data_IF_202485563857
#
_entry.id   IF_202485563857
#
_cell.length_a   1.000
_cell.length_b   1.000
_cell.length_c   1.000
_cell.angle_alpha   90.00
_cell.angle_beta   90.00
_cell.angle_gamma   90.00
#
_symmetry.space_group_name_H-M   'P 1'
#
loop_
_entity.id
_entity.type
_entity.pdbx_description
1 polymer ?
#
# COMPACT_ATOMS: atom_id res chain seq x y z
N UNK A 1 -77.20 10.14 -64.01
CA UNK A 1 -76.40 11.30 -63.79
C UNK A 1 -76.11 11.68 -61.99
N UNK A 2 -76.12 11.03 -61.71
CA UNK A 2 -75.46 11.85 -59.86
C UNK A 2 -74.79 10.87 -59.04
N UNK A 3 -73.56 11.31 -58.92
CA UNK A 3 -72.44 10.40 -58.54
C UNK A 3 -72.61 10.79 -56.70
N UNK A 4 -72.70 9.53 -56.24
CA UNK A 4 -72.26 9.60 -54.52
C UNK A 4 -71.15 9.75 -54.11
N UNK A 5 -70.13 10.58 -53.13
CA UNK A 5 -69.31 10.09 -53.02
C UNK A 5 -69.25 9.86 -50.87
N UNK A 6 -68.39 8.78 -51.31
CA UNK A 6 -68.24 8.39 -49.78
C UNK A 6 -66.90 8.83 -49.28
N UNK A 7 -67.32 9.03 -48.24
CA UNK A 7 -66.12 9.74 -46.87
C UNK A 7 -65.71 7.89 -46.34
N UNK A 8 -64.37 8.71 -46.12
CA UNK A 8 -63.98 7.28 -45.55
C UNK A 8 -63.22 8.18 -44.23
N UNK A 9 -63.72 7.87 -43.11
CA UNK A 9 -62.79 8.21 -41.85
C UNK A 9 -61.54 7.22 -41.24
N UNK A 10 -60.77 8.10 -41.35
CA UNK A 10 -59.17 7.29 -41.47
C UNK A 10 -59.23 7.66 -39.71
N UNK A 11 -59.28 6.27 -39.34
CA UNK A 11 -58.54 6.24 -37.58
C UNK A 11 -57.13 6.23 -37.53
N UNK A 12 -56.19 7.01 -37.10
CA UNK A 12 -55.25 7.22 -36.82
C UNK A 12 -54.63 6.38 -35.26
N UNK A 13 -54.32 5.35 -35.51
CA UNK A 13 -53.46 4.61 -34.05
C UNK A 13 -52.38 5.23 -33.92
N UNK A 14 -52.05 6.43 -32.78
CA UNK A 14 -50.86 6.33 -32.55
C UNK A 14 -50.56 5.60 -31.56
N UNK A 15 -49.08 4.60 -31.86
CA UNK A 15 -48.28 4.05 -31.10
C UNK A 15 -47.19 4.60 -30.44
N UNK A 16 -47.17 4.74 -28.97
CA UNK A 16 -46.45 5.40 -28.62
C UNK A 16 -45.66 3.73 -27.58
N UNK A 17 -44.71 4.14 -28.97
CA UNK A 17 -43.15 3.48 -28.23
C UNK A 17 -42.44 4.28 -27.22
N UNK A 18 -42.68 3.37 -26.14
CA UNK A 18 -41.85 4.01 -24.55
C UNK A 18 -40.57 3.34 -24.86
N UNK A 19 -39.09 4.21 -25.26
CA UNK A 19 -37.96 3.94 -25.13
C UNK A 19 -37.55 3.62 -23.57
N UNK A 20 -37.75 2.36 -23.23
CA UNK A 20 -37.26 1.78 -21.85
C UNK A 20 -35.80 2.28 -22.16
N UNK A 21 -34.87 3.26 -21.66
CA UNK A 21 -34.00 3.32 -21.62
C UNK A 21 -32.69 2.30 -20.63
N UNK A 22 -32.70 1.25 -20.96
CA UNK A 22 -31.54 0.37 -20.35
C UNK A 22 -30.72 0.90 -19.79
N UNK A 23 -30.76 1.63 -18.63
CA UNK A 23 -29.55 1.84 -18.11
C UNK A 23 -28.83 0.96 -17.63
N UNK A 24 -27.80 0.41 -18.84
CA UNK A 24 -26.35 -0.90 -17.91
C UNK A 24 -26.11 -0.56 -17.06
N UNK A 25 -25.77 -1.11 -15.80
CA UNK A 25 -25.12 -0.66 -14.96
C UNK A 25 -23.86 -0.57 -15.10
N UNK A 26 -23.20 0.74 -14.81
CA UNK A 26 -21.76 0.83 -14.99
C UNK A 26 -20.81 -0.21 -14.88
N UNK A 27 -20.28 -0.99 -15.37
CA UNK A 27 -19.13 -1.74 -14.86
C UNK A 27 -17.86 -1.36 -14.50
N UNK A 28 -18.04 -1.42 -13.24
CA UNK A 28 -16.98 -0.85 -12.25
C UNK A 28 -15.57 -1.58 -12.84
N UNK A 29 -15.07 -1.24 -14.32
CA UNK A 29 -13.63 -2.14 -14.08
C UNK A 29 -12.72 -2.17 -12.83
N UNK A 30 -12.39 -3.18 -12.61
CA UNK A 30 -11.49 -3.04 -11.47
C UNK A 30 -10.02 -2.03 -12.16
N UNK A 31 -9.69 -1.39 -10.81
CA UNK A 31 -8.62 -0.86 -11.05
C UNK A 31 -7.12 -1.23 -11.37
N UNK A 32 -6.36 -0.61 -12.47
CA UNK A 32 -5.39 -1.07 -13.02
C UNK A 32 -3.93 -0.73 -12.85
N UNK A 33 -3.15 -1.08 -12.62
CA UNK A 33 -1.72 -0.30 -13.27
C UNK A 33 -1.78 0.09 -14.68
N UNK A 34 -1.33 1.43 -14.66
CA UNK A 34 -1.64 2.05 -15.79
C UNK A 34 0.25 2.55 -16.13
N UNK A 35 0.60 2.27 -17.25
CA UNK A 35 2.38 2.84 -17.66
C UNK A 35 1.63 4.36 -18.53
N UNK A 36 2.27 5.20 -17.46
CA UNK A 36 2.72 7.13 -18.26
C UNK A 36 3.44 7.19 -18.74
N UNK A 37 3.34 7.35 -20.03
CA UNK A 37 4.78 7.90 -20.94
C UNK A 37 5.10 8.86 -21.32
N UNK A 38 4.43 10.24 -20.68
CA UNK A 38 4.63 11.63 -20.58
C UNK A 38 4.33 12.18 -19.02
N UNK A 39 5.20 12.60 -18.29
CA UNK A 39 5.16 12.34 -17.35
C UNK A 39 6.47 13.56 -16.54
N UNK A 40 6.92 14.00 -18.06
CA UNK A 40 8.01 15.44 -17.73
C UNK A 40 8.78 14.98 -17.45
N UNK A 41 10.05 15.72 -17.17
CA UNK A 41 11.30 15.57 -17.70
C UNK A 41 11.95 14.03 -16.66
N UNK A 42 12.60 13.27 -17.88
CA UNK A 42 13.19 12.11 -17.07
C UNK A 42 14.59 12.22 -17.40
N UNK A 43 15.59 12.38 -16.95
CA UNK A 43 16.98 12.07 -17.76
C UNK A 43 17.08 10.80 -16.76
N UNK A 44 16.87 10.79 -15.82
CA UNK A 44 16.79 8.82 -14.99
C UNK A 44 16.84 7.92 -16.23
N UNK A 45 15.89 8.18 -17.52
CA UNK A 45 15.12 7.13 -18.18
C UNK A 45 13.98 6.02 -17.35
N UNK A 46 14.11 6.44 -16.48
CA UNK A 46 12.52 5.64 -15.72
C UNK A 46 11.12 5.58 -16.48
N UNK A 47 10.60 4.17 -16.40
CA UNK A 47 9.52 4.57 -16.56
C UNK A 47 8.34 4.61 -15.40
N UNK A 48 7.33 5.04 -15.96
CA UNK A 48 6.31 5.21 -14.90
C UNK A 48 5.12 4.54 -15.13
N UNK A 49 4.56 3.80 -13.89
CA UNK A 49 3.80 2.74 -13.57
C UNK A 49 2.58 4.03 -12.67
N UNK A 50 1.51 3.76 -12.87
CA UNK A 50 0.83 4.17 -11.40
C UNK A 50 -0.62 3.42 -11.28
N UNK A 51 -0.96 3.58 -10.45
CA UNK A 51 -2.25 2.94 -9.39
C UNK A 51 -3.05 3.82 -9.13
N UNK A 52 -4.08 3.85 -9.24
CA UNK A 52 -5.31 4.66 -9.08
C UNK A 52 -6.84 3.72 -8.89
N UNK A 53 -6.68 3.87 -7.15
CA UNK A 53 -7.94 2.99 -7.10
C UNK A 53 -8.93 3.36 -7.47
N UNK A 54 -10.03 2.66 -7.09
CA UNK A 54 -11.46 3.09 -7.88
C UNK A 54 -12.23 3.87 -6.71
N UNK A 55 -11.98 4.07 -5.26
CA UNK A 55 -12.36 4.22 -4.31
C UNK A 55 -11.62 5.67 -3.88
N UNK A 56 -10.46 6.03 -4.91
CA UNK A 56 -9.53 7.52 -4.82
C UNK A 56 -10.50 8.23 -3.43
N UNK A 57 -9.83 8.80 -2.91
CA UNK A 57 -10.19 9.80 -2.27
C UNK A 57 -9.77 10.90 -2.94
N UNK A 58 -11.02 12.51 -2.37
CA UNK A 58 -10.83 13.70 -2.92
C UNK A 58 -9.36 14.36 -2.03
N UNK A 59 -8.64 14.76 -3.06
CA UNK A 59 -6.95 15.11 -2.91
C UNK A 59 -6.31 13.88 -2.37
N UNK A 60 -6.04 12.93 -2.62
CA UNK A 60 -5.68 11.94 -2.30
C UNK A 60 -4.18 11.87 -2.44
N UNK A 61 -3.45 11.14 -0.89
CA UNK A 61 -2.06 10.53 -0.41
C UNK A 61 -1.30 10.84 -1.58
N UNK A 62 0.16 10.54 -2.04
CA UNK A 62 1.04 9.68 -3.29
C UNK A 62 1.86 9.18 -2.35
N UNK A 63 1.85 7.95 -2.96
CA UNK A 63 2.90 7.14 -2.11
C UNK A 63 3.61 6.80 -3.42
N UNK A 64 5.26 7.05 -3.54
CA UNK A 64 5.95 6.57 -4.61
C UNK A 64 6.89 5.46 -3.91
N UNK A 65 6.52 3.94 -4.88
CA UNK A 65 6.91 3.05 -4.09
C UNK A 65 7.76 2.25 -5.07
N UNK A 66 9.17 2.05 -4.81
CA UNK A 66 10.52 1.65 -5.71
C UNK A 66 10.82 0.59 -5.48
N UNK A 67 11.08 -0.42 -6.62
CA UNK A 67 11.53 -1.66 -6.69
C UNK A 67 13.36 -1.65 -6.15
N UNK A 68 12.95 -3.15 -5.67
CA UNK A 68 14.64 -3.69 -5.72
C UNK A 68 15.54 -3.88 -6.99
N UNK A 69 16.76 -3.61 -6.92
CA UNK A 69 17.88 -3.97 -8.07
C UNK A 69 17.15 -5.10 -8.71
N UNK A 70 16.90 -5.46 -10.00
CA UNK A 70 16.46 -6.44 -10.93
C UNK A 70 15.16 -6.58 -11.10
N UNK A 71 14.57 -5.73 -9.91
CA UNK A 71 12.91 -5.40 -10.40
C UNK A 71 12.40 -4.40 -11.52
N UNK A 72 11.40 -3.93 -10.97
CA UNK A 72 10.36 -3.30 -12.29
C UNK A 72 9.15 -2.72 -11.52
N UNK A 73 8.75 -1.49 -11.86
CA UNK A 73 7.39 -0.90 -11.36
C UNK A 73 6.44 -1.91 -11.16
N UNK A 74 6.09 -2.52 -12.24
CA UNK A 74 4.97 -3.91 -12.50
C UNK A 74 5.07 -5.41 -11.29
N UNK A 75 6.55 -6.08 -11.30
CA UNK A 75 7.15 -6.17 -10.38
C UNK A 75 6.79 -6.02 -9.11
N UNK A 76 6.94 -4.91 -8.32
CA UNK A 76 6.92 -4.69 -7.09
C UNK A 76 5.30 -4.17 -7.06
N UNK A 77 4.70 -3.98 -7.61
CA UNK A 77 3.11 -3.60 -7.73
C UNK A 77 2.60 -5.17 -7.46
N UNK A 78 3.23 -6.08 -8.35
CA UNK A 78 2.44 -7.50 -7.66
C UNK A 78 3.08 -8.10 -6.39
N UNK A 79 3.87 -8.13 -6.42
CA UNK A 79 4.72 -8.95 -5.56
C UNK A 79 4.57 -7.71 -3.22
N UNK A 80 4.36 -6.54 -3.75
CA UNK A 80 3.88 -5.89 -2.44
C UNK A 80 2.54 -5.73 -2.21
N UNK A 81 1.83 -4.99 -0.77
CA UNK A 81 0.22 -5.25 -0.16
C UNK A 81 0.03 -3.46 -0.51
N UNK A 82 0.74 -2.96 -1.43
CA UNK A 82 0.80 -1.46 -1.27
C UNK A 82 -0.69 -0.93 -2.02
N UNK A 83 -0.77 -1.98 -2.96
CA UNK A 83 -1.90 -1.50 -4.00
C UNK A 83 -3.12 -2.00 -3.39
N UNK A 84 -2.96 -2.92 -2.72
CA UNK A 84 -4.57 -3.27 -1.72
C UNK A 84 -4.38 -2.65 -0.45
N UNK A 85 -3.41 -1.98 0.42
CA UNK A 85 -3.54 -0.42 1.03
C UNK A 85 -4.43 0.67 0.34
N UNK A 86 -3.60 0.99 -1.27
CA UNK A 86 -4.69 1.66 -1.80
C UNK A 86 -5.72 1.45 -2.00
N UNK A 87 -6.27 0.49 -2.36
CA UNK A 87 -7.92 0.41 -2.57
C UNK A 87 -8.36 0.30 -1.23
N UNK A 88 -8.09 0.36 -0.54
CA UNK A 88 -8.57 0.29 1.20
C UNK A 88 -8.63 1.73 1.85
N UNK A 89 -7.30 2.42 1.77
CA UNK A 89 -7.46 4.07 2.14
C UNK A 89 -7.59 5.03 0.82
N UNK A 90 -7.44 4.87 -0.29
CA UNK A 90 -7.86 5.43 -1.40
C UNK A 90 -6.71 6.65 -1.68
N UNK A 91 -5.47 6.48 -1.35
CA UNK A 91 -4.41 7.05 -1.73
C UNK A 91 -3.57 6.52 -3.19
N UNK A 92 -2.88 7.22 -4.80
CA UNK A 92 -2.80 6.18 -5.62
C UNK A 92 -0.66 6.16 -4.72
N UNK A 93 -0.48 5.15 -5.70
CA UNK A 93 0.87 4.72 -5.85
C UNK A 93 1.21 4.72 -7.04
N UNK A 94 2.24 5.05 -6.94
CA UNK A 94 3.52 5.11 -8.32
C UNK A 94 4.51 4.27 -8.09
N UNK A 95 4.53 3.54 -9.43
CA UNK A 95 5.82 2.58 -9.30
C UNK A 95 6.57 2.85 -10.44
N UNK A 96 8.03 3.29 -10.23
CA UNK A 96 8.52 3.85 -11.07
C UNK A 96 9.30 2.26 -11.38
N UNK A 97 10.27 2.53 -13.16
CA UNK A 97 10.89 1.18 -12.94
C UNK A 97 12.20 1.75 -12.86
N UNK A 98 13.25 1.46 -12.62
CA UNK A 98 15.20 1.95 -13.33
C UNK A 98 15.19 1.39 -14.35
N UNK A 99 16.37 2.27 -14.93
CA UNK A 99 17.12 1.47 -16.01
C UNK A 99 18.36 1.34 -16.01
N UNK A 100 18.87 1.80 -15.39
CA UNK A 100 20.30 1.26 -15.06
C UNK A 100 20.89 0.17 -14.65
N UNK A 101 22.16 -0.27 -14.62
CA UNK A 101 22.49 -1.19 -14.07
C UNK A 101 21.78 -2.16 -13.23
N UNK A 102 21.65 -3.42 -13.87
CA UNK A 102 20.69 -4.07 -12.86
C UNK A 102 19.31 -4.07 -12.60
N UNK A 103 18.74 -2.55 -13.32
CA UNK A 103 17.86 -2.10 -12.79
C UNK A 103 17.55 -1.46 -11.54
N UNK A 104 19.11 -0.91 -11.26
CA UNK A 104 18.86 -0.47 -9.70
C UNK A 104 18.55 1.21 -9.89
N UNK A 105 18.00 2.07 -9.17
CA UNK A 105 18.12 3.28 -9.24
C UNK A 105 19.35 3.79 -8.90
N UNK A 106 19.96 5.02 -9.44
CA UNK A 106 21.27 5.64 -9.25
C UNK A 106 21.28 5.89 -7.76
N UNK A 107 21.80 5.45 -7.49
CA UNK A 107 21.78 5.49 -5.99
C UNK A 107 23.80 6.10 -5.41
N UNK A 108 24.75 6.25 -6.35
CA UNK A 108 25.91 6.60 -6.41
C UNK A 108 26.53 7.23 -7.54
N UNK A 109 26.24 8.14 -8.27
CA UNK A 109 26.49 8.99 -9.28
C UNK A 109 26.44 10.29 -8.42
N UNK A 110 27.19 11.43 -8.83
CA UNK A 110 27.29 12.74 -8.22
C UNK A 110 26.07 13.50 -8.09
N UNK A 111 25.21 13.59 -9.03
CA UNK A 111 23.99 13.96 -9.91
C UNK A 111 23.04 13.14 -8.83
N UNK A 112 22.77 11.90 -8.42
CA UNK A 112 22.04 11.44 -7.90
C UNK A 112 21.95 11.97 -6.38
N UNK A 113 23.05 12.87 -5.89
CA UNK A 113 22.78 13.26 -4.41
C UNK A 113 22.69 14.64 -4.30
N UNK A 114 22.77 15.28 -5.52
CA UNK A 114 22.02 16.88 -5.30
C UNK A 114 20.91 17.06 -6.18
N UNK A 115 20.51 18.14 -5.66
CA UNK A 115 19.34 18.69 -5.82
C UNK A 115 18.82 19.19 -7.24
N UNK A 116 18.31 18.49 -8.07
CA UNK A 116 17.80 18.87 -9.22
C UNK A 116 19.04 18.01 -10.40
N UNK A 117 20.12 16.95 -9.94
CA UNK A 117 20.97 16.51 -10.91
C UNK A 117 20.15 16.05 -11.77
N UNK A 118 21.06 15.41 -12.79
CA UNK A 118 20.18 14.62 -14.16
C UNK A 118 20.01 13.38 -14.12
N UNK A 119 19.15 12.63 -13.12
CA UNK A 119 19.37 12.14 -12.95
C UNK A 119 17.74 11.19 -12.42
N UNK A 120 18.11 10.34 -11.60
CA UNK A 120 16.36 9.50 -11.12
C UNK A 120 15.84 10.39 -10.68
N UNK A 121 16.67 10.86 -9.44
CA UNK A 121 15.60 11.88 -8.34
C UNK A 121 14.99 12.62 -9.28
N UNK A 122 15.53 13.59 -9.88
CA UNK A 122 15.08 14.47 -10.71
C UNK A 122 13.36 13.88 -11.86
N UNK A 123 13.57 12.33 -11.97
CA UNK A 123 12.32 11.90 -12.81
C UNK A 123 11.76 11.48 -11.93
N UNK A 124 11.54 10.83 -10.70
CA UNK A 124 11.25 10.75 -9.67
C UNK A 124 10.23 11.42 -9.39
N UNK A 125 10.83 12.77 -9.15
CA UNK A 125 10.01 14.22 -9.11
C UNK A 125 8.81 14.65 -10.04
N UNK A 126 9.29 14.35 -11.27
CA UNK A 126 8.32 14.27 -12.39
C UNK A 126 7.27 13.82 -12.32
N UNK A 127 7.27 12.28 -12.38
CA UNK A 127 6.55 11.61 -11.40
C UNK A 127 5.49 11.88 -10.47
N UNK A 128 5.69 12.24 -9.41
CA UNK A 128 5.07 12.63 -8.43
C UNK A 128 4.69 14.01 -8.66
N UNK A 129 4.90 14.89 -9.27
CA UNK A 129 4.42 15.78 -9.58
C UNK A 129 3.71 15.84 -11.09
N UNK A 130 3.77 14.81 -12.04
CA UNK A 130 2.43 14.61 -12.52
C UNK A 130 1.27 14.41 -11.74
N UNK A 131 1.11 13.36 -10.72
CA UNK A 131 0.45 12.75 -10.12
C UNK A 131 -0.17 13.73 -9.08
N UNK A 132 0.30 14.54 -8.98
CA UNK A 132 -0.25 15.68 -7.96
C UNK A 132 -1.10 16.25 -8.90
N UNK A 133 -0.60 16.84 -10.11
CA UNK A 133 -1.42 17.57 -11.16
C UNK A 133 -2.49 16.98 -11.46
N UNK A 134 -2.19 16.06 -11.95
CA UNK A 134 -3.22 15.15 -13.00
C UNK A 134 -4.57 14.88 -12.38
N UNK A 135 -4.24 14.16 -10.64
CA UNK A 135 -5.17 13.34 -9.78
C UNK A 135 -5.49 14.61 -8.49
N UNK A 136 -4.93 16.04 -8.88
CA UNK A 136 -5.24 16.88 -7.56
C UNK A 136 -4.76 16.21 -6.45
N UNK A 137 -3.49 15.43 -6.37
CA UNK A 137 -3.40 15.17 -5.13
C UNK A 137 -3.06 15.96 -4.23
N UNK A 138 -2.97 16.04 -2.95
CA UNK A 138 -2.57 16.40 -1.75
C UNK A 138 -0.88 16.68 -1.63
N UNK A 139 -0.35 17.93 -1.83
CA UNK A 139 1.06 18.12 -1.45
C UNK A 139 1.32 17.86 0.01
N UNK A 140 0.79 17.99 0.60
CA UNK A 140 0.75 18.01 2.28
C UNK A 140 0.99 16.56 2.63
N UNK A 141 0.70 15.22 1.43
CA UNK A 141 0.59 13.92 1.88
C UNK A 141 1.16 13.03 0.59
N UNK A 142 2.35 13.46 0.72
CA UNK A 142 3.45 12.97 -0.39
C UNK A 142 4.65 11.78 0.44
N UNK A 143 4.66 10.82 0.27
CA UNK A 143 5.86 9.75 0.81
C UNK A 143 6.49 8.87 -0.21
N UNK A 144 7.70 8.52 0.47
CA UNK A 144 8.59 7.55 -0.19
C UNK A 144 8.37 6.29 0.15
N UNK A 145 8.73 5.14 -0.48
CA UNK A 145 8.80 3.57 0.39
C UNK A 145 9.97 2.89 -0.78
N UNK A 146 10.47 2.37 -0.50
CA UNK A 146 11.67 1.29 -1.67
C UNK A 146 11.84 -0.06 -0.83
N UNK A 147 12.47 -1.18 -1.55
CA UNK A 147 13.32 -1.79 -1.21
C UNK A 147 14.77 -1.82 -1.75
N UNK A 148 15.67 -2.46 -0.92
CA UNK A 148 17.23 -2.30 -1.10
C UNK A 148 17.65 -0.75 -2.27
N UNK A 149 17.86 -1.35 -3.73
CA UNK A 149 18.22 0.10 -4.19
C UNK A 149 17.30 1.35 -4.32
N UNK A 150 15.88 0.84 -3.97
CA UNK A 150 14.71 1.79 -3.90
C UNK A 150 14.59 2.24 -2.41
N UNK A 151 14.99 1.36 -1.37
CA UNK A 151 15.26 2.13 0.09
C UNK A 151 15.96 2.79 -0.04
N UNK A 152 17.35 2.76 -0.72
CA UNK A 152 18.57 3.45 -1.29
C UNK A 152 18.12 5.11 -1.59
N UNK A 153 17.14 4.74 -2.56
CA UNK A 153 16.33 6.20 -3.27
C UNK A 153 15.38 6.91 -1.86
N UNK A 154 14.92 6.22 -1.34
CA UNK A 154 13.80 6.16 -0.35
C UNK A 154 14.59 7.48 -0.02
N UNK A 155 15.41 7.32 0.64
CA UNK A 155 16.78 7.76 1.92
C UNK A 155 17.23 9.64 0.85
N UNK A 156 18.12 9.16 -0.27
CA UNK A 156 18.02 10.06 -1.37
C UNK A 156 16.66 11.06 -1.55
N UNK A 157 15.55 10.50 -2.20
CA UNK A 157 14.26 11.75 -1.81
C UNK A 157 14.45 12.35 -0.95
N UNK A 158 13.78 11.84 0.35
CA UNK A 158 13.67 12.53 1.79
C UNK A 158 14.78 13.50 1.70
N UNK A 159 16.55 13.18 1.40
CA UNK A 159 17.20 14.33 1.70
C UNK A 159 17.06 15.76 0.65
N UNK A 160 16.77 15.05 -0.47
CA UNK A 160 17.19 15.97 -1.50
C UNK A 160 15.86 16.79 -1.84
N UNK A 161 14.45 16.23 -0.74
CA UNK A 161 13.36 16.93 -1.19
C UNK A 161 12.44 17.19 0.05
N UNK A 162 12.83 17.07 0.97
CA UNK A 162 12.22 17.36 2.12
C UNK A 162 10.86 18.26 2.35
N UNK A 163 10.82 19.14 1.68
CA UNK A 163 9.65 20.17 1.70
C UNK A 163 8.70 18.95 0.95
N UNK A 164 8.88 18.17 -0.12
CA UNK A 164 7.69 17.60 -0.83
C UNK A 164 7.34 16.38 0.48
N UNK A 165 8.26 15.49 0.40
CA UNK A 165 7.76 14.12 1.08
C UNK A 165 7.78 14.14 2.62
N UNK A 166 6.71 13.63 3.32
CA UNK A 166 6.06 13.93 4.64
C UNK A 166 6.76 12.55 5.57
N UNK A 167 7.10 11.84 5.17
CA UNK A 167 7.76 10.37 5.38
C UNK A 167 8.32 9.26 4.52
N UNK A 168 9.45 9.05 4.82
CA UNK A 168 9.44 7.57 4.03
C UNK A 168 9.54 6.17 4.69
N UNK A 169 9.88 4.42 4.16
CA UNK A 169 10.00 3.47 4.54
C UNK A 169 10.88 3.17 3.61
N UNK A 170 11.97 2.92 4.60
CA UNK A 170 13.23 1.69 3.61
C UNK A 170 13.20 0.90 4.08
N UNK A 171 13.22 -0.17 3.24
CA UNK A 171 13.70 -2.05 3.98
C UNK A 171 14.60 -2.46 3.09
N UNK A 172 15.61 -2.84 4.03
CA UNK A 172 16.81 -2.98 3.81
C UNK A 172 17.90 -2.03 2.75
N UNK A 173 17.68 -0.51 3.66
CA UNK A 173 18.42 0.30 2.81
C UNK A 173 19.61 0.70 3.24
N UNK A 174 20.29 1.86 2.86
CA UNK A 174 22.03 2.10 2.92
C UNK A 174 21.45 3.79 3.44
N UNK A 175 22.30 4.60 4.74
CA UNK A 175 22.32 5.58 4.40
C UNK A 175 22.53 6.73 3.18
N UNK A 176 21.63 7.47 2.97
CA UNK A 176 22.02 8.36 1.75
C UNK A 176 23.64 9.07 1.98
N UNK A 177 23.98 8.83 0.72
CA UNK A 177 25.46 9.28 0.35
C UNK A 177 26.49 8.00 0.74
N UNK A 178 25.97 7.07 1.39
CA UNK A 178 26.77 5.77 1.15
C UNK A 178 27.66 5.35 0.52
N UNK A 179 27.37 5.16 -1.14
CA UNK A 179 28.22 4.74 -2.07
C UNK A 179 28.70 6.09 -2.82
N UNK A 180 30.31 6.28 -2.55
CA UNK A 180 30.50 7.40 -3.47
C UNK A 180 31.07 7.30 -4.95
N UNK A 181 30.97 6.45 -5.43
CA UNK A 181 30.75 6.69 -6.92
C UNK A 181 29.97 5.19 -7.55
N UNK A 182 29.89 4.53 -8.62
CA UNK A 182 29.37 3.30 -9.15
C UNK A 182 30.51 2.20 -8.76
N UNK A 183 31.74 2.38 -8.67
CA UNK A 183 32.30 1.34 -8.65
C UNK A 183 32.29 1.08 -6.98
N UNK A 184 31.89 1.41 -6.28
CA UNK A 184 31.44 1.57 -4.91
C UNK A 184 30.24 0.41 -4.63
N UNK A 185 29.39 1.06 -5.49
CA UNK A 185 28.18 0.10 -5.57
C UNK A 185 28.00 -1.33 -6.68
N UNK A 186 27.76 -2.17 -5.48
CA UNK A 186 28.10 -3.96 -6.05
C UNK A 186 26.92 -4.49 -5.64
N UNK A 187 25.76 -4.07 -6.30
CA UNK A 187 24.74 -4.71 -6.25
C UNK A 187 24.83 -6.54 -5.90
N UNK A 188 24.10 -7.17 -4.65
CA UNK A 188 24.61 -9.03 -5.25
C UNK A 188 25.50 -9.43 -4.35
N UNK A 189 26.38 -8.33 -4.38
CA UNK A 189 27.40 -8.89 -3.18
C UNK A 189 27.56 -7.97 -2.20
N UNK A 190 28.11 -8.62 -0.74
CA UNK A 190 27.72 -7.84 0.83
C UNK A 190 28.64 -6.55 0.37
N UNK A 191 27.51 -5.67 0.15
CA UNK A 191 28.10 -4.06 -0.21
C UNK A 191 29.02 -4.13 0.77
N UNK A 192 30.09 -3.27 0.86
CA UNK A 192 31.02 -2.81 1.49
C UNK A 192 30.44 -1.90 2.46
N UNK A 193 29.98 -2.57 3.62
CA UNK A 193 29.41 -1.66 4.75
C UNK A 193 29.75 -0.40 4.97
N UNK A 194 28.23 0.72 5.14
CA UNK A 194 28.92 2.04 4.46
C UNK A 194 29.27 2.57 6.19
N UNK A 195 29.68 1.49 6.99
CA UNK A 195 30.10 2.06 7.96
C UNK A 195 31.59 2.69 8.66
N UNK A 196 31.23 3.56 9.90
CA UNK A 196 32.57 4.21 10.60
C UNK A 196 32.12 5.81 10.89
N UNK A 197 31.42 6.29 9.70
CA UNK A 197 30.60 7.86 10.25
C UNK A 197 30.00 7.68 11.41
N UNK A 198 30.48 8.88 11.70
CA UNK A 198 29.73 9.65 12.97
C UNK A 198 28.43 10.39 12.67
N UNK A 199 27.33 10.12 13.91
CA UNK A 199 26.07 10.45 13.35
C UNK A 199 25.99 11.87 12.73
N UNK A 200 26.95 12.82 13.49
CA UNK A 200 26.68 14.17 12.59
C UNK A 200 27.24 14.13 11.24
N UNK A 201 28.23 13.08 10.86
CA UNK A 201 28.96 13.01 9.56
C UNK A 201 27.55 12.59 8.73
N UNK A 202 26.64 11.66 9.11
CA UNK A 202 25.75 11.20 8.12
C UNK A 202 24.64 12.26 8.28
N UNK A 203 24.02 13.02 9.64
CA UNK A 203 23.14 13.78 8.89
C UNK A 203 23.85 15.06 8.16
N UNK A 204 25.01 15.73 8.12
CA UNK A 204 25.46 16.89 7.54
C UNK A 204 25.20 16.65 6.05
N UNK A 205 25.17 15.24 5.64
CA UNK A 205 25.31 15.13 4.17
C UNK A 205 23.67 14.92 3.83
N UNK A 206 23.01 14.49 4.47
CA UNK A 206 21.64 15.05 4.38
C UNK A 206 20.87 16.71 4.02
N UNK A 207 21.71 17.16 5.26
CA UNK A 207 21.13 19.31 5.56
C UNK A 207 22.01 19.61 4.35
N UNK A 208 23.13 19.02 3.82
CA UNK A 208 23.97 19.51 2.76
C UNK A 208 23.48 19.36 1.18
N UNK A 209 22.48 18.31 1.19
CA UNK A 209 21.82 17.62 -0.25
C UNK A 209 21.08 19.05 -0.68
N UNK A 210 20.59 20.06 0.69
CA UNK A 210 19.25 20.77 0.20
C UNK A 210 19.95 21.89 1.33
N UNK A 211 21.33 22.75 1.00
CA UNK A 211 21.38 24.20 1.48
C UNK A 211 20.43 25.00 1.57
N UNK A 212 20.15 25.60 2.49
CA UNK A 212 18.92 26.38 2.79
C UNK A 212 17.83 25.92 3.31
N UNK A 213 17.32 24.95 3.47
CA UNK A 213 16.06 24.47 3.76
C UNK A 213 16.54 23.97 5.69
N UNK A 214 15.05 24.38 5.88
CA UNK A 214 15.22 25.14 6.85
C UNK A 214 14.16 24.65 7.94
N UNK A 215 12.89 23.69 6.97
CA UNK A 215 11.77 23.13 7.59
C UNK A 215 11.76 22.09 8.65
N UNK A 216 10.41 21.45 8.80
CA UNK A 216 10.53 19.94 9.28
C UNK A 216 11.39 18.80 8.52
N UNK A 217 11.88 18.19 8.76
CA UNK A 217 12.60 17.25 7.91
C UNK A 217 11.09 15.81 8.08
N UNK A 218 11.21 15.25 6.90
CA UNK A 218 10.88 14.47 6.88
C UNK A 218 10.75 12.87 7.50
N UNK A 219 9.64 12.19 8.71
CA UNK A 219 9.94 11.32 9.45
C UNK A 219 10.38 9.95 8.53
N UNK A 220 11.09 8.70 9.14
CA UNK A 220 11.65 7.60 9.06
C UNK A 220 11.43 6.57 9.34
N UNK A 221 10.92 5.74 8.74
CA UNK A 221 10.86 4.11 8.98
C UNK A 221 11.87 3.15 8.06
N UNK A 222 12.64 2.88 9.43
CA UNK A 222 13.76 1.93 8.68
C UNK A 222 13.66 0.35 8.85
N UNK A 223 13.47 -0.51 8.05
CA UNK A 223 13.47 -2.17 8.14
C UNK A 223 14.68 -2.80 7.45
N UNK A 224 15.25 -3.68 8.50
CA UNK A 224 16.28 -4.84 8.50
C UNK A 224 16.37 -6.02 8.92
N UNK A 225 16.79 -7.37 8.00
CA UNK A 225 16.63 -8.34 8.51
C UNK A 225 18.07 -8.48 8.91
N UNK A 226 17.99 -9.67 10.50
CA UNK A 226 19.57 -9.87 10.96
C UNK A 226 20.08 -10.86 9.96
N UNK A 227 19.66 -11.59 8.90
CA UNK A 227 20.54 -13.07 8.58
C UNK A 227 20.37 -12.14 6.93
N UNK A 228 20.50 -10.61 6.59
CA UNK A 228 20.65 -9.70 5.50
C UNK A 228 22.44 -10.19 4.94
N UNK A 229 22.66 -10.67 3.84
CA UNK A 229 23.86 -11.28 3.02
C UNK A 229 23.85 -10.14 1.98
N UNK A 230 23.24 -9.58 1.31
CA UNK A 230 23.19 -8.79 0.77
C UNK A 230 23.74 -7.32 0.79
N UNK A 231 22.65 -6.83 1.81
CA UNK A 231 22.66 -5.34 2.68
C UNK A 231 23.46 -5.75 3.81
N UNK A 232 24.27 -5.17 4.76
CA UNK A 232 24.86 -5.82 5.99
C UNK A 232 23.54 -5.17 6.91
N UNK A 233 23.26 -5.91 7.54
CA UNK A 233 22.46 -5.63 8.71
C UNK A 233 23.06 -4.53 9.71
N UNK A 234 24.34 -4.39 9.60
CA UNK A 234 24.87 -3.01 10.09
C UNK A 234 24.65 -1.74 9.80
N UNK A 235 23.89 -1.93 8.24
CA UNK A 235 23.23 -0.49 7.74
C UNK A 235 22.35 0.14 8.83
N UNK A 236 21.31 -0.77 9.18
CA UNK A 236 20.36 -0.30 9.72
C UNK A 236 20.56 0.76 10.63
N UNK A 237 22.20 0.40 11.73
CA UNK A 237 22.56 1.37 12.63
C UNK A 237 23.08 2.42 11.74
N UNK A 238 23.44 2.61 10.95
CA UNK A 238 23.99 3.73 10.29
C UNK A 238 22.77 4.43 9.73
N UNK A 239 21.86 4.29 8.97
CA UNK A 239 20.37 4.91 8.95
C UNK A 239 19.68 5.41 10.31
N UNK A 240 19.56 4.48 11.64
CA UNK A 240 19.19 5.18 12.69
C UNK A 240 20.22 6.49 12.81
N UNK A 241 21.31 6.76 12.53
CA UNK A 241 22.69 7.36 13.11
C UNK A 241 22.25 8.50 12.35
N UNK A 242 21.71 8.45 11.02
CA UNK A 242 21.99 9.35 9.97
C UNK A 242 20.47 10.13 10.29
N UNK A 243 19.41 9.78 10.64
CA UNK A 243 17.70 10.23 10.59
C UNK A 243 17.61 10.71 11.96
N UNK A 244 18.28 10.00 13.07
CA UNK A 244 18.20 10.42 14.66
C UNK A 244 19.38 11.95 14.30
N UNK A 245 20.28 12.08 13.97
CA UNK A 245 20.68 13.26 13.64
C UNK A 245 20.35 14.31 13.35
N UNK A 246 19.59 14.03 12.22
CA UNK A 246 18.53 14.95 10.87
C UNK A 246 17.49 15.55 11.95
N UNK A 247 17.18 14.97 12.90
CA UNK A 247 15.86 15.19 13.61
C UNK A 247 15.99 15.98 14.98
N UNK A 248 17.79 15.67 15.28
CA UNK A 248 18.40 15.95 16.86
C UNK A 248 17.88 15.22 17.69
N UNK A 249 17.76 14.39 17.75
CA UNK A 249 17.56 13.18 18.69
C UNK A 249 18.54 12.59 18.68
N UNK A 250 18.29 11.74 19.95
CA UNK A 250 19.12 10.32 21.01
C UNK A 250 19.40 9.85 20.19
N UNK A 251 20.60 8.84 19.78
CA UNK A 251 20.92 7.62 18.85
C UNK A 251 20.69 6.24 20.63
N UNK A 252 19.87 7.04 21.71
CA UNK A 252 19.17 5.92 22.61
C UNK A 252 17.36 6.08 22.14
N UNK A 253 16.83 4.95 22.02
CA UNK A 253 15.35 4.85 21.35
C UNK A 253 14.56 5.58 22.53
N UNK A 254 13.34 6.09 22.33
CA UNK A 254 12.37 6.61 23.16
C UNK A 254 11.43 5.11 23.84
N UNK A 255 11.54 4.36 22.86
CA UNK A 255 10.69 3.12 23.76
C UNK A 255 11.52 1.90 22.37
N UNK A 256 10.84 0.82 23.13
CA UNK A 256 11.19 -0.48 22.75
C UNK A 256 10.67 -1.71 22.87
N UNK A 257 10.11 -2.10 21.87
CA UNK A 257 8.73 -3.23 21.67
C UNK A 257 8.88 -4.03 20.50
N UNK A 258 7.90 -5.15 20.93
CA UNK A 258 7.93 -6.20 19.93
C UNK A 258 6.65 -6.66 19.41
N UNK A 259 6.45 -5.20 17.99
CA UNK A 259 5.11 -5.55 17.25
C UNK A 259 4.95 -7.07 17.30
N UNK A 260 5.56 -7.98 16.88
CA UNK A 260 5.06 -9.23 16.35
C UNK A 260 6.42 -10.00 16.59
N UNK A 261 6.09 -11.62 16.81
CA UNK A 261 7.15 -12.51 17.07
C UNK A 261 8.33 -12.38 16.28
N UNK A 262 9.34 -11.82 16.45
CA UNK A 262 10.70 -11.63 16.02
C UNK A 262 10.86 -11.30 15.72
N UNK A 263 10.18 -9.45 15.85
CA UNK A 263 10.45 -8.01 15.58
C UNK A 263 10.52 -7.42 16.16
N UNK A 264 11.83 -6.73 16.45
CA UNK A 264 12.03 -5.37 17.37
C UNK A 264 11.71 -4.28 16.86
N UNK A 265 10.59 -3.16 17.38
CA UNK A 265 10.73 -1.87 17.00
C UNK A 265 11.31 -1.46 17.97
N UNK A 266 12.30 -0.19 17.24
CA UNK A 266 12.64 0.87 18.13
C UNK A 266 12.62 2.11 17.96
N UNK A 267 11.60 3.38 18.65
CA UNK A 267 11.03 4.41 17.91
C UNK A 267 11.77 5.37 18.89
N UNK A 268 12.20 6.54 18.20
CA UNK A 268 12.84 7.56 18.25
C UNK A 268 11.77 8.82 18.43
N UNK A 269 11.42 9.28 19.23
CA UNK A 269 10.31 10.09 19.61
C UNK A 269 11.36 11.45 20.20
N UNK A 270 10.38 12.81 19.41
CA UNK A 270 11.12 13.84 19.74
C UNK A 270 10.20 14.50 21.20
N UNK A 271 10.61 15.89 21.85
CA UNK A 271 10.15 16.53 22.94
C UNK A 271 8.28 16.95 22.84
N UNK A 272 7.90 16.46 21.63
CA UNK A 272 6.25 16.51 21.71
C UNK A 272 5.93 15.10 21.77
N UNK A 273 6.72 14.00 22.02
CA UNK A 273 6.49 12.57 21.73
C UNK A 273 6.07 12.23 20.73
N UNK A 274 5.81 13.00 19.32
CA UNK A 274 6.24 12.35 17.92
C UNK A 274 7.21 11.12 17.53
N UNK A 275 7.01 10.75 16.94
CA UNK A 275 8.24 9.55 16.72
C UNK A 275 8.05 10.01 15.41
N UNK A 276 9.60 10.38 14.99
CA UNK A 276 10.46 11.02 13.57
C UNK A 276 10.79 9.90 13.41
N UNK A 277 11.59 9.04 13.74
CA UNK A 277 12.37 7.68 13.20
C UNK A 277 11.56 6.51 14.34
N UNK A 278 11.34 5.39 13.30
CA UNK A 278 11.37 3.99 13.98
C UNK A 278 12.18 3.08 13.03
N UNK A 279 12.88 1.92 13.89
CA UNK A 279 14.05 0.98 12.77
C UNK A 279 13.41 0.05 13.98
N UNK A 280 12.82 -1.18 12.59
CA UNK A 280 12.52 -2.29 12.59
C UNK A 280 13.91 -3.55 12.74
N UNK A 281 14.13 -4.48 13.55
CA UNK A 281 15.00 -5.70 13.42
C UNK A 281 13.93 -6.79 13.25
N UNK A 282 14.39 -7.86 12.17
CA UNK A 282 13.55 -8.47 12.04
C UNK A 282 14.31 -9.84 11.81
N UNK A 283 14.33 -10.36 12.79
CA UNK A 283 14.96 -12.02 13.23
C UNK A 283 14.54 -13.42 12.11
N UNK A 284 16.09 -13.30 11.45
CA UNK A 284 15.83 -14.43 10.91
C UNK A 284 15.76 -14.16 9.15
N UNK A 285 15.54 -13.25 8.72
CA UNK A 285 15.45 -12.24 7.56
C UNK A 285 16.52 -12.13 7.30
N UNK A 286 16.44 -12.49 5.58
CA UNK A 286 17.79 -12.30 4.61
C UNK A 286 17.14 -11.01 3.56
N UNK A 287 17.38 -10.65 2.61
CA UNK A 287 17.47 -9.85 1.90
C UNK A 287 15.83 -9.83 1.22
N UNK A 288 14.92 -10.04 1.63
CA UNK A 288 13.29 -9.95 0.94
C UNK A 288 12.51 -9.32 1.70
N UNK A 289 12.37 -8.88 2.34
CA UNK A 289 11.62 -7.20 2.56
C UNK A 289 11.08 -6.37 1.68
N UNK A 290 10.30 -5.53 1.43
CA UNK A 290 9.06 -5.97 2.92
C UNK A 290 8.54 -7.29 2.96
N UNK A 291 7.98 -8.18 3.58
CA UNK A 291 7.23 -9.27 3.55
C UNK A 291 5.63 -8.77 4.09
N UNK A 292 4.88 -9.80 4.11
CA UNK A 292 3.61 -9.76 3.74
C UNK A 292 3.58 -9.05 5.64
N UNK A 293 2.19 -7.98 5.48
CA UNK A 293 2.20 -7.33 6.46
C UNK A 293 2.96 -6.13 6.78
N UNK A 294 3.97 -5.98 6.36
CA UNK A 294 5.17 -5.01 6.41
C UNK A 294 4.66 -3.69 5.82
N UNK A 295 3.59 -3.83 4.59
CA UNK A 295 3.46 -2.56 3.75
C UNK A 295 2.28 -1.75 5.24
N UNK A 296 1.70 -2.14 5.66
CA UNK A 296 0.77 -1.52 6.34
C UNK A 296 1.47 -0.82 7.73
N UNK A 297 1.85 -1.19 8.15
CA UNK A 297 2.79 -0.57 9.03
C UNK A 297 3.68 1.24 8.20
N UNK A 298 4.00 1.08 7.74
CA UNK A 298 4.69 1.77 6.48
C UNK A 298 3.56 2.68 6.64
N UNK A 299 2.22 2.23 5.70
CA UNK A 299 0.93 2.92 5.55
C UNK A 299 0.44 3.77 6.83
N UNK A 300 0.80 2.91 7.92
CA UNK A 300 0.21 3.87 9.17
C UNK A 300 1.51 4.38 9.86
N UNK A 301 2.58 4.33 9.53
CA UNK A 301 3.24 5.31 10.37
C UNK A 301 3.15 6.91 9.41
N UNK A 302 2.81 6.51 7.89
CA UNK A 302 1.98 7.86 6.94
C UNK A 302 0.99 8.20 7.61
N UNK A 303 0.42 7.93 8.73
CA UNK A 303 -0.46 8.21 9.12
C UNK A 303 -2.26 7.89 7.73
N UNK A 304 -1.75 7.42 7.08
CA UNK A 304 -2.76 6.91 5.78
C UNK A 304 -4.29 6.00 6.59
N UNK A 305 -4.17 5.60 7.39
CA UNK A 305 -4.75 4.11 8.05
C UNK A 305 -6.11 4.91 8.65
N UNK A 306 -5.83 6.20 9.28
CA UNK A 306 -6.98 7.04 9.16
C UNK A 306 -8.13 7.44 7.84
N UNK A 307 -9.33 7.53 8.68
CA UNK A 307 -10.24 8.01 7.54
C UNK A 307 -9.89 9.57 7.80
N UNK A 308 -9.87 9.65 5.87
CA UNK A 308 -10.03 11.18 6.03
C UNK A 308 -10.60 12.01 6.77
N UNK A 309 -10.24 13.36 7.44
CA UNK A 309 -11.07 14.71 7.58
C UNK A 309 -12.26 14.57 7.07
N UNK A 310 -13.49 14.21 7.16
CA UNK A 310 -14.39 14.65 6.97
C UNK A 310 -14.57 16.25 6.38
N UNK A 311 -15.26 16.88 5.78
CA UNK A 311 -14.95 18.16 5.41
C UNK A 311 -16.56 18.51 6.48
N UNK A 312 -16.53 19.46 7.25
CA UNK A 312 -17.73 19.26 8.34
C UNK A 312 -19.07 19.75 7.34
N UNK A 313 -19.87 18.77 7.78
CA UNK A 313 -21.10 19.04 6.63
C UNK A 313 -21.57 20.46 7.58
N UNK A 314 -22.04 21.62 6.77
CA UNK A 314 -22.92 22.77 7.15
C UNK A 314 -23.99 22.28 7.57
N UNK A 315 -24.40 22.55 8.57
CA UNK A 315 -26.17 21.63 9.40
C UNK A 315 -27.08 22.19 8.53
N UNK A 316 -27.63 20.62 7.53
CA UNK A 316 -29.01 20.99 7.49
C UNK A 316 -30.49 20.86 8.04
N UNK A 317 -31.47 21.23 8.34
CA UNK A 317 -32.35 20.96 9.69
C UNK A 317 -32.79 20.03 9.83
N UNK A 318 -32.99 19.37 10.68
CA UNK A 318 -33.27 17.98 11.53
C UNK A 318 -35.00 18.10 10.81
N UNK A 319 -34.86 16.97 10.09
CA UNK A 319 -36.51 16.37 10.08
C UNK A 319 -36.41 14.96 10.68
N UNK A 320 -37.15 14.54 11.70
CA UNK A 320 -37.09 13.57 12.23
C UNK A 320 -38.00 12.18 11.47
N UNK A 321 -38.21 11.13 11.35
CA UNK A 321 -38.49 9.96 10.77
C UNK A 321 -39.30 9.39 11.34
N UNK A 322 -40.62 9.28 11.45
CA UNK A 322 -41.66 8.47 11.92
C UNK A 322 -41.25 7.48 11.90
N UNK A 323 -40.61 5.86 12.95
CA UNK A 323 -40.41 4.50 12.47
C UNK A 323 -41.92 3.66 12.28
N UNK A 324 -42.14 3.07 10.71
CA UNK A 324 -43.08 2.02 10.44
C UNK A 324 -42.18 0.71 10.19
N UNK A 325 -42.38 -0.26 11.35
CA UNK A 325 -41.70 -1.47 10.53
C UNK A 325 -42.19 -2.03 9.78
N UNK A 326 -41.99 -2.40 8.63
CA UNK A 326 -41.85 -3.42 8.19
C UNK A 326 -40.97 -4.30 7.16
N UNK A 327 -41.34 -5.96 7.84
CA UNK A 327 -40.30 -6.80 7.61
C UNK A 327 -40.28 -7.30 6.02
N UNK A 328 -38.80 -6.93 6.03
CA UNK A 328 -37.99 -6.96 4.51
C UNK A 328 -37.02 -8.68 4.92
N UNK A 329 -36.40 -9.46 3.49
CA UNK A 329 -35.86 -10.50 4.02
C UNK A 329 -34.65 -10.10 4.86
N UNK A 330 -33.98 -10.65 6.55
CA UNK A 330 -33.24 -10.47 7.05
C UNK A 330 -31.48 -10.40 5.88
N UNK A 331 -31.05 -9.54 5.97
CA UNK A 331 -29.66 -9.72 5.17
C UNK A 331 -28.57 -10.47 5.91
N UNK A 332 -27.88 -11.31 5.58
CA UNK A 332 -26.44 -12.30 6.28
C UNK A 332 -26.17 -10.97 7.27
N UNK A 333 -25.31 -11.18 8.45
CA UNK A 333 -24.88 -10.33 9.34
C UNK A 333 -23.68 -9.44 8.86
N UNK A 334 -22.98 -10.82 7.99
CA UNK A 334 -21.80 -10.80 6.76
C UNK A 334 -21.54 -10.73 5.98
N UNK A 335 -20.60 -10.44 5.01
CA UNK A 335 -19.93 -10.41 4.09
C UNK A 335 -18.46 -10.93 3.85
N UNK A 336 -17.94 -12.50 3.15
CA UNK A 336 -16.95 -12.31 2.55
C UNK A 336 -16.43 -12.63 1.46
N UNK A 337 -16.13 -11.68 0.86
CA UNK A 337 -14.76 -11.87 -0.39
C UNK A 337 -14.14 -13.21 -0.43
N UNK A 338 -13.60 -13.44 -1.04
CA UNK A 338 -12.44 -14.77 -1.19
C UNK A 338 -11.64 -14.50 -2.93
N UNK A 339 -10.65 -13.93 -2.58
CA UNK A 339 -9.75 -13.55 -4.08
C UNK A 339 -8.45 -14.82 -4.09
N UNK A 340 -8.56 -15.87 -5.08
CA UNK A 340 -7.01 -16.72 -4.80
C UNK A 340 -6.52 -15.94 -6.25
N UNK A 341 -5.07 -16.26 -5.84
CA UNK A 341 -4.24 -16.19 -6.96
C UNK A 341 -4.07 -17.49 -7.07
N UNK A 342 -3.52 -17.99 -7.99
CA UNK A 342 -3.45 -19.88 -8.12
C UNK A 342 -2.21 -20.11 -9.48
N UNK A 343 -1.30 -20.83 -9.08
CA UNK A 343 -0.10 -21.22 -9.71
C UNK A 343 -0.31 -22.99 -10.09
N UNK A 344 0.71 -23.74 -10.72
CA UNK A 344 0.77 -25.40 -10.88
C UNK A 344 -0.34 -25.53 -9.92
N UNK A 345 1.32 -25.96 -8.65
CA UNK A 345 0.56 -26.92 -7.67
C UNK A 345 0.36 -25.58 -6.25
N UNK A 346 0.30 -24.55 -6.42
CA UNK A 346 -0.09 -23.63 -4.85
C UNK A 346 -0.72 -22.71 -5.58
N UNK A 347 -1.45 -21.81 -4.17
CA UNK A 347 -2.06 -20.51 -4.43
C UNK A 347 -1.87 -19.76 -3.49
N UNK A 348 -2.13 -18.29 -3.45
CA UNK A 348 -2.37 -17.97 -1.94
C UNK A 348 -3.89 -16.95 -2.26
N UNK A 349 -5.01 -16.86 -0.77
CA UNK A 349 -5.64 -16.25 -1.39
C UNK A 349 -6.17 -14.78 -0.25
N UNK A 350 -6.54 -14.11 -0.39
CA UNK A 350 -7.26 -13.04 0.52
C UNK A 350 -8.74 -13.19 0.84
N UNK A 351 -8.82 -13.29 1.71
CA UNK A 351 -10.16 -12.83 2.25
C UNK A 351 -10.66 -11.54 3.29
N UNK A 352 -11.57 -11.08 2.38
CA UNK A 352 -11.97 -10.27 3.35
C UNK A 352 -13.23 -10.22 4.21
N UNK A 353 -13.50 -10.03 5.20
CA UNK A 353 -14.40 -10.04 6.34
C UNK A 353 -15.59 -8.46 6.50
N UNK A 354 -16.65 -8.81 6.17
CA UNK A 354 -17.28 -6.91 6.04
C UNK A 354 -18.72 -7.52 7.31
N UNK A 355 -18.39 -6.62 8.08
CA UNK A 355 -19.64 -7.19 9.07
C UNK A 355 -21.04 -5.84 8.66
N UNK A 356 -21.91 -6.17 8.12
CA UNK A 356 -23.52 -5.61 7.53
C UNK A 356 -23.80 -5.76 8.38
N UNK A 357 -24.07 -6.46 9.76
CA UNK A 357 -24.91 -6.07 10.88
C UNK A 357 -25.00 -4.53 11.19
N UNK A 358 -25.25 -4.16 12.04
CA UNK A 358 -25.05 -2.71 13.11
C UNK A 358 -24.78 -2.74 14.55
N UNK A 359 -24.24 -3.75 14.74
CA UNK A 359 -23.13 -4.02 15.81
C UNK A 359 -21.70 -4.32 15.71
N UNK A 360 -21.03 -4.23 16.41
CA UNK A 360 -19.70 -4.32 16.33
C UNK A 360 -19.24 -5.65 16.72
N UNK A 361 -18.35 -6.33 15.69
CA UNK A 361 -18.11 -7.92 16.01
C UNK A 361 -16.65 -7.17 16.82
N UNK A 362 -17.09 -8.30 17.91
CA UNK A 362 -15.41 -8.42 18.68
C UNK A 362 -15.20 -10.11 19.00
N UNK A 363 -14.03 -10.39 18.24
CA UNK A 363 -13.35 -11.39 17.86
C UNK A 363 -14.10 -12.07 16.87
N UNK A 364 -13.16 -12.70 15.58
CA UNK A 364 -14.54 -13.27 14.75
C UNK A 364 -13.68 -14.42 14.50
N UNK A 365 -14.63 -14.88 13.98
CA UNK A 365 -14.23 -16.93 14.01
C UNK A 365 -14.62 -16.65 12.30
N UNK A 366 -13.92 -17.05 11.29
CA UNK A 366 -14.23 -17.60 9.63
C UNK A 366 -14.22 -19.01 9.77
N UNK A 367 -14.86 -20.24 9.21
CA UNK A 367 -14.95 -21.00 8.83
C UNK A 367 -15.19 -21.49 7.64
N UNK A 368 -14.83 -22.02 6.76
CA UNK A 368 -15.24 -23.06 5.69
C UNK A 368 -15.04 -24.31 5.33
N UNK A 369 -15.42 -25.00 4.17
CA UNK A 369 -15.09 -26.05 3.72
C UNK A 369 -14.36 -26.33 2.36
N UNK A 370 -12.90 -27.08 1.90
CA UNK A 370 -12.85 -27.15 0.82
C UNK A 370 -13.09 -27.91 -0.14
N UNK A 371 -13.79 -27.79 -1.55
CA UNK A 371 -14.41 -28.83 -2.09
C UNK A 371 -13.45 -29.75 -2.39
N UNK A 372 -11.90 -29.37 -2.69
CA UNK A 372 -11.06 -30.30 -2.94
C UNK A 372 -9.96 -31.28 -2.16
N UNK A 373 -8.59 -30.96 -2.65
CA UNK A 373 -7.81 -31.61 -1.66
C UNK A 373 -6.42 -30.06 -1.11
N UNK A 374 -7.31 -29.08 -1.00
CA UNK A 374 -6.40 -27.90 -0.46
C UNK A 374 -5.81 -28.05 0.77
N UNK A 375 -4.22 -27.69 0.83
CA UNK A 375 -4.22 -27.88 2.21
C UNK A 375 -3.08 -26.37 2.52
N UNK A 376 -3.35 -25.54 3.39
CA UNK A 376 -3.04 -24.46 4.02
C UNK A 376 -1.53 -24.28 4.16
N UNK A 377 -0.33 -23.69 4.46
CA UNK A 377 0.71 -23.96 4.88
C UNK A 377 1.50 -23.05 4.93
N UNK A 378 0.84 -21.77 4.57
CA UNK A 378 1.18 -20.24 5.73
C UNK A 378 0.11 -19.63 6.08
N UNK A 379 -0.18 -18.55 6.44
CA UNK A 379 -0.94 -17.62 7.26
C UNK A 379 -0.31 -16.24 7.78
N UNK A 380 -1.53 -15.11 7.45
CA UNK A 380 -1.50 -14.11 7.57
C UNK A 380 -2.63 -13.30 8.35
N UNK A 381 -2.50 -12.66 9.28
CA UNK A 381 -3.75 -11.80 9.81
C UNK A 381 -4.49 -12.15 10.44
N UNK A 382 -4.53 -14.21 10.84
CA UNK A 382 -5.34 -14.45 10.95
C UNK A 382 -4.18 -15.99 11.78
N UNK A 383 -4.79 -16.42 12.91
CA UNK A 383 -4.40 -18.01 13.13
C UNK A 383 -5.23 -18.77 12.32
N UNK A 384 -4.85 -20.17 11.46
CA UNK A 384 -5.34 -21.12 10.79
C UNK A 384 -5.05 -22.22 11.13
N UNK A 385 -6.29 -23.51 11.55
CA UNK A 385 -5.83 -24.51 12.25
C UNK A 385 -7.09 -25.07 10.84
N UNK A 386 -6.49 -26.32 10.46
CA UNK A 386 -6.96 -27.08 8.96
C UNK A 386 -6.96 -28.99 9.42
N UNK A 387 -8.21 -29.37 9.43
CA UNK A 387 -8.50 -30.89 9.62
C UNK A 387 -9.27 -31.45 8.33
N UNK A 388 -8.68 -32.04 7.55
CA UNK A 388 -9.31 -32.62 6.36
C UNK A 388 -9.21 -31.57 5.60
N UNK A 389 -10.50 -31.49 5.30
CA UNK A 389 -11.06 -30.32 4.48
C UNK A 389 -11.80 -28.88 5.42
N UNK A 390 -11.78 -28.96 6.29
CA UNK A 390 -12.35 -28.43 7.34
C UNK A 390 -11.49 -27.09 7.89
N UNK A 391 -11.50 -26.29 7.62
CA UNK A 391 -10.71 -25.07 7.84
C UNK A 391 -11.40 -23.69 9.13
N UNK A 392 -10.53 -23.28 9.81
CA UNK A 392 -10.53 -22.34 11.04
C UNK A 392 -9.91 -21.30 11.03
N UNK A 393 -9.95 -19.93 10.54
CA UNK A 393 -9.40 -19.06 10.87
C UNK A 393 -9.95 -18.19 12.10
N UNK A 394 -9.28 -17.61 12.68
CA UNK A 394 -9.19 -16.60 13.52
C UNK A 394 -8.66 -15.54 13.79
N UNK A 395 -9.12 -14.11 14.57
CA UNK A 395 -8.65 -13.31 14.58
C UNK A 395 -6.98 -13.60 15.32
N UNK A 396 -6.32 -12.46 15.34
CA UNK A 396 -4.64 -12.16 15.97
C UNK A 396 -5.26 -11.11 17.10
N UNK A 397 -4.15 -10.64 17.38
CA UNK A 397 -4.50 -9.78 18.46
C UNK A 397 -4.35 -8.04 18.50
N UNK A 398 -4.35 -7.86 16.96
CA UNK A 398 -4.68 -6.45 16.65
C UNK A 398 -5.63 -6.22 15.50
N UNK A 399 -6.76 -7.73 15.57
CA UNK A 399 -7.55 -7.15 14.55
C UNK A 399 -9.13 -8.09 14.92
N UNK A 400 -9.10 -7.78 16.35
CA UNK A 400 -10.45 -8.71 16.66
C UNK A 400 -11.58 -8.19 16.51
N UNK A 401 -11.63 -6.72 16.48
CA UNK A 401 -12.79 -6.03 16.19
C UNK A 401 -12.85 -5.61 15.01
N UNK A 402 -14.61 -5.54 14.06
CA UNK A 402 -15.13 -5.07 12.99
C UNK A 402 -15.75 -4.32 13.07
N UNK A 403 -15.98 -3.08 12.79
CA UNK A 403 -17.42 -2.11 13.62
C UNK A 403 -17.94 -2.59 12.29
N UNK A 404 -19.60 -2.00 12.71
CA UNK A 404 -20.55 -1.86 11.64
C UNK A 404 -20.12 -1.17 10.34
N UNK A 405 -20.77 -2.13 9.31
CA UNK A 405 -19.91 -1.36 7.88
C UNK A 405 -18.73 -1.16 7.36
N UNK A 406 -17.65 -2.29 8.89
CA UNK A 406 -16.33 -1.79 8.45
C UNK A 406 -15.78 -3.38 8.34
N UNK A 407 -14.68 -3.38 7.92
CA UNK A 407 -14.22 -4.90 7.05
C UNK A 407 -13.26 -5.16 7.67
N UNK A 408 -12.15 -6.60 7.78
CA UNK A 408 -10.84 -6.62 8.22
C UNK A 408 -10.96 -7.50 6.93
N UNK A 409 -9.06 -8.30 7.18
CA UNK A 409 -8.78 -8.96 5.82
C UNK A 409 -8.02 -10.45 7.04
N UNK A 410 -7.31 -10.99 6.24
CA UNK A 410 -6.70 -12.49 6.44
C UNK A 410 -6.29 -12.97 5.36
N UNK A 411 -5.16 -13.45 4.94
CA UNK A 411 -4.49 -14.25 3.94
C UNK A 411 -4.36 -15.51 4.11
N UNK A 412 -3.95 -15.97 3.14
CA UNK A 412 -3.20 -17.69 3.22
C UNK A 412 -2.37 -18.32 2.03
N UNK A 413 -1.59 -18.68 1.92
CA UNK A 413 -1.20 -19.20 0.85
C UNK A 413 -1.40 -21.61 1.26
N UNK A 414 -0.95 -21.70 0.07
CA UNK A 414 -1.86 -23.32 0.22
C UNK A 414 -1.26 -23.65 -0.83
N UNK A 415 -1.15 -25.00 -0.88
CA UNK A 415 -1.04 -26.31 -1.97
C UNK A 415 -2.43 -27.06 -2.41
N UNK A 416 -2.40 -27.89 -3.94
CA UNK A 416 -3.27 -28.17 -3.93
C UNK A 416 -2.94 -29.22 -5.06
N UNK A 417 -3.45 -30.37 -5.81
CA UNK A 417 -3.41 -31.30 -6.88
C UNK A 417 -4.67 -31.53 -7.51
N UNK A 418 -4.60 -31.03 -9.02
CA UNK A 418 -5.73 -31.19 -9.50
C UNK A 418 -6.09 -29.88 -9.89
N UNK A 419 -7.79 -29.67 -9.46
CA UNK A 419 -8.27 -28.54 -9.85
C UNK A 419 -8.07 -27.56 -8.01
N UNK A 420 -7.87 -26.18 -8.39
CA UNK A 420 -8.11 -25.10 -7.31
C UNK A 420 -9.29 -24.29 -7.52
N UNK A 421 -10.53 -25.48 -6.50
CA UNK A 421 -11.84 -25.38 -6.74
C UNK A 421 -12.14 -23.96 -5.29
N UNK A 422 -12.53 -23.00 -5.61
CA UNK A 422 -13.21 -22.00 -4.32
C UNK A 422 -13.73 -22.39 -3.49
N UNK A 423 -14.32 -22.42 -2.46
CA UNK A 423 -15.48 -22.64 -0.85
C UNK A 423 -16.55 -21.85 -1.84
N UNK A 424 -17.43 -22.41 -1.31
CA UNK A 424 -18.63 -22.12 -1.80
C UNK A 424 -19.41 -21.53 -0.56
N UNK A 425 -19.03 -21.31 0.28
CA UNK A 425 -19.42 -21.23 1.70
C UNK A 425 -18.51 -20.72 2.79
N UNK A 426 -18.65 -19.52 3.22
CA UNK A 426 -18.22 -19.15 4.41
C UNK A 426 -19.01 -18.81 5.88
N UNK A 427 -18.82 -19.28 6.84
CA UNK A 427 -19.63 -18.66 8.46
C UNK A 427 -18.86 -18.14 8.96
N UNK A 428 -19.34 -16.84 9.35
CA UNK A 428 -18.74 -15.92 10.72
C UNK A 428 -19.13 -15.68 11.45
N UNK A 429 -18.46 -16.24 12.92
CA UNK A 429 -19.04 -16.80 14.37
C UNK A 429 -20.08 -17.64 14.44
N UNK A 430 -20.00 -18.93 13.50
CA UNK A 430 -21.12 -19.76 13.07
C UNK A 430 -22.29 -19.48 12.46
N UNK A 431 -22.43 -18.01 12.03
CA UNK A 431 -23.44 -17.29 11.18
C UNK A 431 -22.99 -17.41 9.47
N UNK A 432 -23.72 -18.20 8.80
CA UNK A 432 -23.30 -18.46 7.36
C UNK A 432 -23.73 -16.62 6.84
N UNK A 433 -22.04 -15.80 5.97
CA UNK A 433 -22.46 -14.80 5.26
C UNK A 433 -22.33 -14.98 3.73
N UNK A 434 -22.71 -14.25 3.66
CA UNK A 434 -23.14 -13.95 1.90
C UNK A 434 -22.05 -13.50 1.08
N UNK A 435 -21.12 -14.80 0.56
CA UNK A 435 -20.02 -14.92 -0.33
C UNK A 435 -19.95 -13.94 -1.90
N UNK A 436 -18.77 -13.62 -1.84
CA UNK A 436 -18.41 -12.52 -3.43
C UNK A 436 -16.87 -13.09 -3.34
#
# INVERSE_FOLDING_TARGET
MKRARALWAGACAALLYALVALVSPNQVTAATLTEVTNFGPNPGNLRMHIYVPNNVQPNPAIVLAMHPCGGSGPSFYSSTEFATLADRYGFIVIYPSASKKMNCFDNWSDESKVRGGQTDPVSLMSMVTYALQQYHGDPDRVFAVGSSSGAMMTNAMLALYPEVFKAGAAFMGVPFTCFPNEAAFQPGFNSAPCVGKTAQEWGDAVRNANPGYHGPWPRMQLWHGTNDFVVSYSELEEEIKQWTNVHGLSQTPTSTDTPQPGWTRRSYADSSGTVQVEAYTIQGAGHTLPMSGMAAYAIEFFGLTGTSPTATPTATPTVTPTVTPTGGPTSAPCRIRYVPNTWNNGFTANVTITNTGSTAINGWTVTWTWPGNQQITNAWNATITQSGQQVTARNVGYNPTIPPGGSTDFGFQGIYSGTNTSPSQFALNGTPCVTE
#
